data_IF_456636237938
#
_entry.id   IF_456636237938
#
_cell.length_a   1.000
_cell.length_b   1.000
_cell.length_c   1.000
_cell.angle_alpha   90.00
_cell.angle_beta   90.00
_cell.angle_gamma   90.00
#
_symmetry.space_group_name_H-M   'P 1'
#
loop_
_entity.id
_entity.type
_entity.pdbx_description
1 polymer ?
#
# COMPACT_ATOMS: atom_id res chain seq x y z
N UNK A 1 5.78 -20.25 26.30
CA UNK A 1 7.06 -21.04 25.30
C UNK A 1 6.33 -20.59 23.87
N UNK A 2 6.96 -19.77 23.03
CA UNK A 2 6.42 -19.20 21.90
C UNK A 2 7.50 -20.61 21.06
N UNK A 3 6.29 -21.65 20.70
CA UNK A 3 6.31 -22.70 19.75
C UNK A 3 6.54 -21.89 17.83
N UNK A 4 7.31 -21.94 17.57
CA UNK A 4 7.41 -21.81 15.92
C UNK A 4 6.40 -22.78 14.81
N UNK A 5 5.55 -21.73 13.91
CA UNK A 5 4.82 -22.25 13.08
C UNK A 5 4.92 -22.34 11.66
N UNK A 6 4.79 -23.06 11.05
CA UNK A 6 5.23 -22.88 9.39
C UNK A 6 3.36 -22.62 8.89
N UNK A 7 3.29 -21.67 8.16
CA UNK A 7 2.03 -20.91 7.85
C UNK A 7 2.21 -21.97 6.31
N UNK A 8 1.32 -22.59 5.92
CA UNK A 8 1.19 -23.44 5.09
C UNK A 8 0.00 -22.50 3.79
N UNK A 9 -0.14 -22.30 2.69
CA UNK A 9 -1.03 -21.19 1.55
C UNK A 9 -0.88 -22.26 0.57
N UNK A 10 -2.31 -23.04 0.20
CA UNK A 10 -2.80 -23.56 -0.95
C UNK A 10 -4.00 -22.88 -2.07
N UNK A 11 -2.97 -22.61 -3.16
CA UNK A 11 -3.83 -21.84 -3.81
C UNK A 11 -4.48 -22.89 -4.87
N UNK A 12 -5.75 -22.49 -5.21
CA UNK A 12 -6.44 -23.35 -6.01
C UNK A 12 -7.21 -22.09 -7.32
N UNK A 13 -7.84 -22.49 -8.20
CA UNK A 13 -8.10 -21.83 -9.45
C UNK A 13 -8.96 -20.66 -8.61
N UNK A 14 -9.82 -20.87 -7.40
CA UNK A 14 -10.94 -19.98 -7.15
C UNK A 14 -10.67 -19.79 -5.76
N UNK A 15 -10.05 -20.31 -4.61
CA UNK A 15 -10.12 -20.49 -3.25
C UNK A 15 -8.21 -20.45 -2.59
N UNK A 16 -8.48 -20.17 -1.52
CA UNK A 16 -6.85 -20.40 -0.85
C UNK A 16 -6.95 -20.71 0.21
N UNK A 17 -6.44 -21.57 0.85
CA UNK A 17 -6.59 -22.72 2.12
C UNK A 17 -5.31 -21.88 2.63
N UNK A 18 -5.20 -22.35 4.25
CA UNK A 18 -4.82 -21.96 5.03
C UNK A 18 -4.23 -22.88 6.11
N UNK A 19 -3.44 -23.31 6.40
CA UNK A 19 -2.64 -23.98 7.43
C UNK A 19 -1.61 -24.02 8.32
N UNK A 20 -1.62 -23.97 9.67
CA UNK A 20 -0.65 -23.51 10.87
C UNK A 20 -0.08 -24.97 11.77
N UNK A 21 1.32 -25.57 10.58
CA UNK A 21 1.56 -26.60 10.89
C UNK A 21 3.27 -26.43 12.01
N UNK A 22 3.11 -27.52 12.63
CA UNK A 22 4.37 -27.92 13.42
C UNK A 22 5.69 -28.14 11.99
N UNK A 23 6.54 -27.93 12.96
CA UNK A 23 7.81 -28.27 12.01
C UNK A 23 7.86 -29.75 10.88
N UNK A 24 7.30 -30.69 12.47
CA UNK A 24 7.48 -32.16 11.50
C UNK A 24 6.15 -32.11 10.66
N UNK A 25 5.35 -31.70 11.13
CA UNK A 25 4.09 -31.19 10.26
C UNK A 25 4.48 -30.80 8.91
N UNK A 26 5.24 -30.05 8.84
CA UNK A 26 5.61 -29.12 7.39
C UNK A 26 6.60 -29.76 6.64
N UNK A 27 7.33 -30.65 7.30
CA UNK A 27 8.10 -31.75 6.69
C UNK A 27 7.80 -32.46 5.91
N UNK A 28 6.37 -33.27 6.37
CA UNK A 28 5.67 -34.20 6.09
C UNK A 28 4.63 -33.84 5.11
N UNK A 29 4.47 -32.71 5.29
CA UNK A 29 3.66 -31.89 4.06
C UNK A 29 3.94 -31.68 3.04
N UNK A 30 5.23 -31.16 3.13
CA UNK A 30 6.04 -30.95 1.80
C UNK A 30 6.92 -32.45 0.79
N UNK A 31 6.79 -33.20 2.15
CA UNK A 31 7.31 -34.68 1.13
C UNK A 31 6.36 -34.77 0.49
N UNK A 32 5.39 -34.96 0.95
CA UNK A 32 3.80 -35.64 -0.12
C UNK A 32 3.56 -34.76 -1.10
N UNK A 33 3.31 -33.14 -0.85
CA UNK A 33 3.73 -32.35 -2.08
C UNK A 33 4.96 -33.10 -2.83
N UNK A 34 5.82 -32.91 -2.81
CA UNK A 34 6.74 -33.32 -4.15
C UNK A 34 6.56 -34.54 -4.71
N UNK A 35 5.78 -35.43 -3.98
CA UNK A 35 5.12 -36.96 -5.13
C UNK A 35 4.29 -36.12 -6.27
N UNK A 36 3.53 -35.06 -6.35
CA UNK A 36 2.76 -34.39 -6.95
C UNK A 36 3.48 -33.32 -8.09
N UNK A 37 3.97 -32.42 -7.13
CA UNK A 37 4.99 -31.32 -7.83
C UNK A 37 6.06 -31.86 -8.30
N UNK A 38 6.25 -30.87 -9.58
CA UNK A 38 7.65 -30.93 -10.00
C UNK A 38 8.84 -30.23 -9.56
N UNK A 39 8.17 -29.00 -9.19
CA UNK A 39 9.29 -27.79 -8.77
C UNK A 39 9.26 -27.24 -7.20
N UNK A 40 10.13 -27.13 -6.87
CA UNK A 40 10.32 -26.96 -5.54
C UNK A 40 10.92 -25.88 -5.89
N UNK A 41 11.12 -24.40 -4.94
CA UNK A 41 11.65 -23.20 -4.10
C UNK A 41 11.90 -22.71 -3.25
N UNK A 42 13.18 -23.08 -2.64
CA UNK A 42 13.50 -23.18 -1.04
C UNK A 42 14.09 -21.49 -0.74
N UNK A 43 13.80 -20.80 -0.51
CA UNK A 43 14.65 -19.46 0.06
C UNK A 43 14.45 -19.48 1.43
N UNK A 44 16.23 -19.01 1.95
CA UNK A 44 15.98 -19.32 3.59
C UNK A 44 17.08 -17.76 3.31
N UNK A 45 17.27 -17.07 4.77
CA UNK A 45 18.59 -16.16 4.59
C UNK A 45 19.99 -16.36 4.27
N UNK A 46 20.51 -17.45 4.71
CA UNK A 46 21.62 -17.89 3.71
C UNK A 46 21.81 -18.57 2.61
N UNK A 47 20.56 -18.97 1.60
CA UNK A 47 20.84 -20.17 0.60
C UNK A 47 19.18 -19.83 0.12
N UNK A 48 19.67 -19.83 -1.53
CA UNK A 48 18.23 -20.05 -2.41
C UNK A 48 19.16 -21.36 -3.07
N UNK A 49 17.27 -22.83 -2.87
CA UNK A 49 17.56 -23.75 -3.91
C UNK A 49 16.22 -23.90 -4.24
N UNK A 50 16.82 -24.92 -5.89
CA UNK A 50 15.61 -25.38 -6.31
C UNK A 50 15.50 -26.51 -6.97
N UNK A 51 14.63 -27.40 -6.67
CA UNK A 51 14.31 -28.90 -7.35
C UNK A 51 13.74 -28.65 -8.72
N UNK A 52 13.98 -29.61 -9.75
CA UNK A 52 13.29 -29.73 -10.81
C UNK A 52 13.40 -30.86 -11.34
N UNK A 53 11.67 -31.75 -11.25
CA UNK A 53 11.50 -33.04 -11.88
C UNK A 53 11.40 -32.93 -13.09
N UNK A 54 12.05 -33.78 -13.82
CA UNK A 54 11.84 -34.13 -15.12
C UNK A 54 10.43 -34.80 -15.59
N UNK A 55 10.14 -35.09 -16.61
CA UNK A 55 8.58 -35.64 -16.93
C UNK A 55 9.13 -37.48 -17.10
N UNK A 56 10.59 -37.47 -16.75
CA UNK A 56 11.01 -38.98 -16.98
C UNK A 56 11.29 -39.34 -15.63
N UNK A 57 11.38 -38.54 -14.62
CA UNK A 57 11.40 -38.47 -12.85
C UNK A 57 13.08 -37.95 -12.69
N UNK A 58 14.16 -37.66 -13.43
CA UNK A 58 14.97 -36.75 -13.52
C UNK A 58 14.98 -35.53 -12.60
N UNK A 59 15.97 -35.77 -11.53
CA UNK A 59 16.01 -34.84 -10.46
C UNK A 59 17.05 -33.71 -10.62
N UNK A 60 16.82 -32.44 -10.71
CA UNK A 60 17.49 -31.53 -11.09
C UNK A 60 17.85 -30.42 -9.72
N UNK A 61 19.27 -30.45 -9.11
CA UNK A 61 19.13 -29.50 -7.61
C UNK A 61 20.11 -28.56 -7.98
N UNK A 62 19.79 -27.45 -7.93
CA UNK A 62 20.44 -25.90 -8.01
C UNK A 62 20.41 -25.54 -6.47
N UNK A 63 21.31 -25.31 -5.88
CA UNK A 63 21.68 -24.06 -4.76
C UNK A 63 22.70 -23.40 -4.81
N UNK A 64 22.44 -21.90 -4.46
CA UNK A 64 23.33 -21.34 -4.06
C UNK A 64 23.78 -20.23 -2.60
N UNK A 65 24.59 -19.80 -2.12
CA UNK A 65 24.79 -19.00 -0.91
C UNK A 65 24.02 -17.74 -1.21
N UNK A 66 23.46 -17.19 -0.36
CA UNK A 66 23.01 -16.00 -0.40
C UNK A 66 23.56 -14.98 0.39
N UNK A 67 24.09 -14.30 0.30
CA UNK A 67 24.86 -12.99 1.23
C UNK A 67 23.94 -12.27 2.20
N UNK A 68 23.91 -12.93 3.86
CA UNK A 68 23.09 -12.89 4.65
C UNK A 68 22.99 -11.20 5.13
N UNK A 69 24.06 -10.25 4.58
CA UNK A 69 23.94 -8.83 5.17
C UNK A 69 23.29 -8.23 3.53
N UNK A 70 22.90 -9.04 2.86
CA UNK A 70 22.53 -8.16 1.67
C UNK A 70 21.04 -8.25 1.47
N UNK A 71 20.73 -9.17 2.48
CA UNK A 71 19.24 -9.69 3.43
C UNK A 71 18.73 -8.95 4.81
N UNK A 72 19.42 -8.38 5.30
CA UNK A 72 19.19 -7.25 6.29
C UNK A 72 19.03 -6.35 6.31
N UNK A 73 17.87 -6.08 5.49
CA UNK A 73 16.67 -5.22 5.10
C UNK A 73 15.84 -5.08 6.42
N UNK A 74 15.71 -5.38 7.32
CA UNK A 74 14.58 -6.20 8.22
C UNK A 74 14.67 -7.57 8.02
N UNK A 75 14.95 -8.31 9.74
CA UNK A 75 14.96 -9.66 10.39
C UNK A 75 13.17 -9.16 9.89
N UNK A 76 12.25 -10.46 9.38
CA UNK A 76 11.02 -10.65 9.27
C UNK A 76 10.49 -10.36 11.11
N UNK A 77 9.50 -9.08 11.70
CA UNK A 77 8.91 -9.82 12.90
C UNK A 77 7.88 -11.07 12.76
N UNK A 78 8.57 -12.03 13.13
CA UNK A 78 7.64 -13.31 13.60
C UNK A 78 6.44 -13.16 14.20
N UNK A 79 6.04 -11.70 14.89
CA UNK A 79 5.07 -11.62 15.41
C UNK A 79 3.59 -11.92 14.75
N UNK A 80 2.41 -12.78 14.77
CA UNK A 80 1.55 -13.00 14.96
C UNK A 80 0.64 -11.48 14.93
N UNK A 81 0.71 -10.31 15.62
CA UNK A 81 -0.22 -9.60 15.77
C UNK A 81 0.76 -7.77 15.30
N UNK A 82 0.54 -8.04 13.82
CA UNK A 82 1.76 -6.93 13.36
C UNK A 82 0.85 -5.79 13.62
N UNK A 83 1.09 -5.05 14.16
CA UNK A 83 0.33 -3.72 14.26
C UNK A 83 0.91 -3.29 12.65
N UNK A 84 -0.03 -3.06 12.10
CA UNK A 84 -0.26 -2.50 10.98
C UNK A 84 0.42 -0.57 11.41
N UNK A 85 1.77 -0.48 10.59
CA UNK A 85 1.74 0.93 11.12
C UNK A 85 0.93 1.54 9.33
N UNK A 86 0.50 2.68 9.96
CA UNK A 86 -0.28 3.48 9.33
C UNK A 86 0.54 5.12 8.80
N UNK A 87 -0.10 5.17 7.88
CA UNK A 87 0.89 6.48 7.65
C UNK A 87 0.50 7.43 8.28
N UNK A 88 -1.09 7.72 7.74
CA UNK A 88 -1.80 8.42 9.30
C UNK A 88 -2.17 7.20 10.37
N UNK A 89 -2.01 7.81 11.47
CA UNK A 89 -1.94 7.05 12.86
C UNK A 89 -3.05 7.38 13.67
N UNK A 90 -3.86 6.65 14.04
CA UNK A 90 -5.10 7.04 14.75
C UNK A 90 -4.51 7.53 16.22
N UNK A 91 -5.19 8.55 16.86
CA UNK A 91 -4.24 9.60 18.09
C UNK A 91 -4.08 10.46 17.54
N UNK A 92 -3.84 11.37 16.18
CA UNK A 92 -3.19 12.15 15.51
C UNK A 92 -4.40 12.85 14.89
N UNK A 93 -4.68 13.73 15.87
CA UNK A 93 -5.66 14.88 14.74
C UNK A 93 -5.23 15.04 13.61
N UNK A 94 -6.14 14.62 12.58
CA UNK A 94 -6.04 14.95 11.14
C UNK A 94 -7.26 16.11 10.68
N UNK A 95 -6.87 17.55 10.34
CA UNK A 95 -8.17 18.23 10.16
C UNK A 95 -9.31 17.55 9.13
N UNK A 96 -8.76 17.25 7.99
CA UNK A 96 -9.62 16.93 6.80
C UNK A 96 -10.34 15.67 6.88
N UNK A 97 -9.98 14.64 7.82
CA UNK A 97 -10.59 13.41 8.31
C UNK A 97 -11.38 13.52 9.24
N UNK A 98 -11.94 14.71 9.93
CA UNK A 98 -12.77 14.92 10.79
C UNK A 98 -13.36 15.45 10.15
N UNK A 99 -13.84 15.93 9.13
CA UNK A 99 -14.54 17.34 8.75
C UNK A 99 -15.26 16.20 7.28
N UNK A 100 -14.23 14.98 7.24
CA UNK A 100 -14.98 13.67 6.46
C UNK A 100 -15.87 13.16 6.68
N UNK A 101 -15.63 12.84 8.09
CA UNK A 101 -16.35 12.31 9.20
C UNK A 101 -15.78 11.19 9.43
N UNK A 102 -14.29 10.90 9.15
CA UNK A 102 -13.43 9.44 9.25
C UNK A 102 -13.14 9.42 10.40
N UNK A 103 -12.78 10.41 11.00
CA UNK A 103 -12.28 10.56 12.57
C UNK A 103 -12.90 11.47 13.37
N UNK A 104 -12.75 11.31 14.57
CA UNK A 104 -13.62 12.07 15.50
C UNK A 104 -12.42 13.41 15.94
N UNK A 105 -13.16 14.21 16.95
CA UNK A 105 -11.77 15.31 17.22
C UNK A 105 -10.92 15.14 18.47
N UNK A 106 -11.00 14.12 18.90
CA UNK A 106 -10.19 13.21 19.33
C UNK A 106 -9.01 12.67 19.12
N UNK A 107 -9.13 12.42 17.41
CA UNK A 107 -8.06 11.77 16.77
C UNK A 107 -8.48 9.80 16.84
N UNK A 108 -9.95 9.94 17.29
CA UNK A 108 -10.24 8.27 16.87
C UNK A 108 -10.26 8.17 16.13
N UNK A 109 -10.62 6.73 15.29
CA UNK A 109 -10.95 6.98 14.23
C UNK A 109 -12.67 6.03 14.11
N UNK A 110 -13.66 6.28 13.15
CA UNK A 110 -15.21 6.22 13.46
C UNK A 110 -15.00 5.12 12.98
N UNK A 111 -16.00 3.78 14.00
CA UNK A 111 -15.80 2.80 13.62
C UNK A 111 -16.85 2.57 11.93
N UNK A 112 -17.29 3.16 11.77
CA UNK A 112 -18.46 2.76 10.59
C UNK A 112 -17.47 3.38 9.03
N UNK A 113 -16.70 4.03 9.95
CA UNK A 113 -15.41 4.45 8.27
C UNK A 113 -14.24 3.90 8.87
N UNK A 114 -13.99 3.21 9.57
CA UNK A 114 -12.68 2.28 9.42
C UNK A 114 -12.04 1.64 8.35
N UNK A 115 -12.84 1.13 7.42
CA UNK A 115 -13.04 0.73 5.84
C UNK A 115 -12.06 1.71 4.89
N UNK A 116 -12.98 3.23 5.11
CA UNK A 116 -12.44 4.35 4.66
C UNK A 116 -10.86 4.94 4.96
N UNK A 117 -10.80 4.72 6.29
CA UNK A 117 -9.34 5.19 6.80
C UNK A 117 -8.05 3.92 6.40
N UNK A 118 -8.54 2.80 6.57
CA UNK A 118 -7.53 2.05 5.59
C UNK A 118 -7.33 2.09 4.06
N UNK A 119 -8.62 2.30 3.48
CA UNK A 119 -8.33 2.53 2.19
C UNK A 119 -7.49 3.70 1.79
N UNK A 120 -7.37 4.81 2.94
CA UNK A 120 -7.01 6.18 2.39
C UNK A 120 -5.24 5.78 2.93
N UNK A 121 -4.98 4.87 3.77
CA UNK A 121 -3.10 4.75 4.27
C UNK A 121 -2.90 3.79 3.30
N UNK A 122 -3.83 2.69 2.51
CA UNK A 122 -3.44 2.15 1.17
C UNK A 122 -3.29 3.08 0.28
N UNK A 123 -3.43 3.88 0.10
CA UNK A 123 -3.16 4.95 -0.81
C UNK A 123 -2.02 5.72 -1.04
N UNK A 124 -1.71 6.29 0.40
CA UNK A 124 -0.32 6.55 1.17
C UNK A 124 0.17 5.63 0.72
N UNK A 125 0.37 4.80 1.18
CA UNK A 125 1.54 3.51 0.50
C UNK A 125 1.95 3.55 -0.71
N UNK A 126 1.06 3.42 -1.62
CA UNK A 126 1.47 3.65 -2.96
C UNK A 126 2.27 4.91 -3.75
N UNK A 127 1.93 6.19 -3.04
CA UNK A 127 2.28 7.04 -2.95
C UNK A 127 3.26 6.91 -2.47
N UNK A 128 3.65 6.65 -1.45
CA UNK A 128 5.28 6.05 -0.61
C UNK A 128 6.26 5.46 -1.68
N UNK A 129 5.55 4.37 -2.41
CA UNK A 129 6.44 4.01 -2.53
C UNK A 129 7.02 4.58 -4.14
N UNK A 130 6.10 5.89 -4.90
CA UNK A 130 6.74 6.27 -5.79
C UNK A 130 7.70 7.80 -5.43
N UNK A 131 7.99 7.93 -4.15
CA UNK A 131 8.39 9.39 -3.77
C UNK A 131 9.55 9.25 -4.42
N UNK A 132 10.40 7.80 -4.41
CA UNK A 132 11.58 8.11 -4.80
C UNK A 132 11.82 8.60 -6.25
N UNK A 133 10.98 8.65 -6.85
CA UNK A 133 11.01 8.62 -8.60
C UNK A 133 10.78 10.31 -8.70
N UNK A 134 9.76 11.26 -7.65
CA UNK A 134 9.51 12.65 -8.15
C UNK A 134 10.80 13.21 -7.83
N UNK A 135 10.74 14.72 -8.44
CA UNK A 135 11.68 15.61 -8.31
C UNK A 135 11.59 16.44 -7.15
N UNK A 136 12.11 16.44 -6.16
CA UNK A 136 12.28 17.78 -4.82
C UNK A 136 12.53 18.84 -5.26
N UNK A 137 13.10 19.12 -6.09
CA UNK A 137 14.09 20.30 -6.49
C UNK A 137 13.07 21.23 -7.39
N UNK A 138 11.54 20.74 -7.64
CA UNK A 138 10.30 21.88 -8.25
C UNK A 138 9.30 21.68 -7.97
N UNK A 139 7.97 22.06 -8.02
CA UNK A 139 6.89 22.43 -8.23
C UNK A 139 6.26 21.02 -8.85
N UNK A 140 5.56 20.20 -8.61
CA UNK A 140 5.08 18.71 -8.80
C UNK A 140 3.25 19.50 -9.14
N UNK A 141 3.14 19.00 -10.58
CA UNK A 141 1.90 19.08 -11.00
C UNK A 141 0.97 17.89 -11.17
N UNK A 142 0.32 17.56 -10.57
CA UNK A 142 -0.77 16.70 -9.88
C UNK A 142 -2.24 16.87 -10.24
N UNK A 143 -2.81 15.60 -11.04
CA UNK A 143 -4.57 15.95 -11.75
C UNK A 143 -5.00 14.77 -10.85
N UNK A 144 -6.03 15.11 -10.30
CA UNK A 144 -7.37 13.63 -9.86
C UNK A 144 -8.43 14.08 -10.47
N UNK A 145 -8.71 13.09 -11.33
CA UNK A 145 -9.93 13.10 -12.15
C UNK A 145 -11.22 12.39 -11.25
N UNK A 146 -12.51 12.53 -11.12
CA UNK A 146 -12.75 12.17 -10.95
C UNK A 146 -12.87 11.88 -9.02
N UNK A 147 -12.76 12.77 -8.82
CA UNK A 147 -12.13 13.16 -7.51
C UNK A 147 -13.13 12.64 -6.58
N UNK A 148 -14.60 13.43 -6.53
CA UNK A 148 -15.82 12.91 -5.78
C UNK A 148 -15.75 13.87 -5.00
N UNK A 149 -15.91 13.14 -3.38
CA UNK A 149 -15.82 13.86 -2.27
C UNK A 149 -14.39 14.13 -1.85
N UNK A 150 -13.32 13.81 -2.52
CA UNK A 150 -12.09 14.37 -2.51
C UNK A 150 -11.32 13.54 -1.21
N UNK A 151 -11.29 12.49 -0.80
CA UNK A 151 -10.65 12.10 0.50
C UNK A 151 -9.61 11.70 -0.03
N UNK A 152 -9.18 10.67 -1.44
CA UNK A 152 -7.65 10.66 -1.67
C UNK A 152 -6.80 11.79 -1.82
N UNK A 153 -7.32 13.20 -2.61
CA UNK A 153 -7.11 14.15 -3.16
C UNK A 153 -5.96 14.67 -1.87
N UNK A 154 -7.35 15.24 -0.36
CA UNK A 154 -6.75 15.19 0.78
C UNK A 154 -5.91 14.58 1.45
N UNK A 155 -6.05 13.51 1.40
CA UNK A 155 -4.94 12.91 1.89
C UNK A 155 -3.30 12.94 1.48
N UNK A 156 -3.27 12.73 -0.32
CA UNK A 156 -2.49 13.08 -0.91
C UNK A 156 -1.93 14.46 -0.81
N UNK A 157 -2.62 15.46 -0.88
CA UNK A 157 -1.75 17.29 -0.10
C UNK A 157 -1.33 16.88 0.68
N UNK A 158 -2.33 16.34 1.58
CA UNK A 158 -1.25 16.77 3.58
C UNK A 158 -0.44 15.78 3.83
N UNK A 159 -0.17 14.41 3.01
CA UNK A 159 0.95 13.84 2.60
C UNK A 159 1.83 14.46 2.42
N UNK A 160 2.23 14.52 0.88
CA UNK A 160 3.39 15.07 0.10
C UNK A 160 3.38 16.76 0.39
N UNK A 161 3.30 17.62 1.38
CA UNK A 161 2.83 18.78 1.41
C UNK A 161 2.95 19.11 3.18
N UNK A 162 2.56 18.16 3.89
CA UNK A 162 1.89 18.91 5.19
C UNK A 162 3.04 17.77 5.99
N UNK A 163 3.49 16.17 5.62
CA UNK A 163 4.44 15.30 6.15
C UNK A 163 5.80 15.42 5.71
N UNK A 164 5.71 15.26 4.39
CA UNK A 164 6.89 14.87 3.14
C UNK A 164 7.40 16.25 2.58
N UNK A 165 6.95 17.36 2.55
CA UNK A 165 7.42 18.95 2.73
C UNK A 165 7.71 19.08 1.03
N UNK A 166 7.19 18.14 -0.43
CA UNK A 166 6.94 18.66 -1.09
C UNK A 166 6.28 19.77 -1.43
N UNK A 167 7.38 20.33 -2.61
CA UNK A 167 6.53 21.35 -3.56
C UNK A 167 5.26 21.12 -4.32
N UNK A 168 4.15 21.19 -4.38
CA UNK A 168 3.09 20.41 -4.60
C UNK A 168 2.16 21.33 -5.45
N UNK A 169 1.31 21.26 -6.52
CA UNK A 169 -0.16 21.66 -6.90
C UNK A 169 -1.02 20.51 -6.94
N UNK A 170 -2.06 20.64 -6.41
CA UNK A 170 -2.94 19.54 -7.06
C UNK A 170 -4.13 20.41 -7.47
N UNK A 171 -4.69 19.49 -8.72
CA UNK A 171 -5.92 20.03 -9.30
C UNK A 171 -6.68 18.76 -9.46
N UNK A 172 -7.90 19.23 -8.56
CA UNK A 172 -9.45 17.91 -8.37
C UNK A 172 -10.05 18.49 -9.63
N UNK A 173 -10.86 17.70 -10.58
CA UNK A 173 -11.56 17.43 -11.18
C UNK A 173 -12.58 16.70 -11.02
N UNK A 174 -14.23 17.04 -10.87
CA UNK A 174 -15.39 16.28 -10.94
C UNK A 174 -16.70 17.32 -11.84
N UNK A 175 -17.86 16.76 -11.96
CA UNK A 175 -18.60 16.91 -12.51
C UNK A 175 -19.73 17.79 -11.80
N UNK A 176 -19.64 17.32 -10.51
CA UNK A 176 -20.70 17.62 -9.68
C UNK A 176 -19.92 19.09 -8.67
N UNK A 177 -21.28 19.78 -9.24
CA UNK A 177 -20.30 21.44 -9.04
C UNK A 177 -20.79 21.87 -7.04
N UNK A 178 -21.98 21.00 -6.61
CA UNK A 178 -21.77 21.01 -5.17
C UNK A 178 -20.53 20.39 -4.37
N UNK A 179 -20.25 19.63 -4.83
CA UNK A 179 -18.91 18.61 -4.42
C UNK A 179 -17.77 19.40 -4.74
N UNK A 180 -17.60 20.33 -5.86
CA UNK A 180 -16.30 21.05 -6.50
C UNK A 180 -16.51 21.88 -5.43
N UNK A 181 -17.41 23.08 -4.94
CA UNK A 181 -17.88 24.17 -4.29
C UNK A 181 -17.34 23.51 -2.40
N UNK A 182 -17.84 22.68 -2.19
CA UNK A 182 -17.87 22.15 -1.14
C UNK A 182 -15.90 21.50 -0.79
N UNK A 183 -15.38 21.02 -1.56
CA UNK A 183 -13.89 20.73 -1.12
C UNK A 183 -13.02 22.00 -1.59
N UNK A 184 -13.32 22.77 -2.38
CA UNK A 184 -12.88 24.08 -1.90
C UNK A 184 -12.88 25.13 -1.22
N UNK A 185 -13.91 24.72 -0.19
CA UNK A 185 -14.31 25.56 0.82
C UNK A 185 -13.96 24.67 1.68
N UNK A 186 -13.26 23.65 1.74
CA UNK A 186 -12.66 23.03 2.82
C UNK A 186 -11.22 23.26 2.59
N UNK A 187 -10.43 22.79 0.90
CA UNK A 187 -9.15 23.51 0.97
C UNK A 187 -8.97 24.76 1.55
N UNK A 188 -9.30 25.50 1.11
CA UNK A 188 -9.62 26.99 1.94
C UNK A 188 -9.37 27.19 3.61
N UNK A 189 -10.32 26.33 4.24
CA UNK A 189 -10.13 26.17 5.65
C UNK A 189 -8.96 25.58 6.39
N UNK A 190 -8.46 24.88 5.90
CA UNK A 190 -7.03 24.47 6.18
C UNK A 190 -5.68 25.05 5.45
N UNK A 191 -6.21 25.93 4.68
CA UNK A 191 -4.75 26.70 4.25
C UNK A 191 -3.91 25.80 2.77
N UNK A 192 -5.14 25.17 2.02
CA UNK A 192 -4.19 24.21 1.19
C UNK A 192 -4.18 25.30 0.07
N UNK A 193 -3.48 26.33 0.02
CA UNK A 193 -3.45 27.20 -1.01
C UNK A 193 -2.84 26.62 -2.35
N UNK A 194 -2.60 25.60 -2.20
CA UNK A 194 -2.00 24.95 -3.77
C UNK A 194 -2.67 23.51 -4.52
N UNK A 195 -4.14 23.34 -3.68
CA UNK A 195 -4.85 22.56 -3.90
C UNK A 195 -6.67 23.19 -4.16
N UNK A 196 -6.78 23.01 -5.28
CA UNK A 196 -7.75 23.50 -5.90
C UNK A 196 -8.25 22.59 -6.95
N UNK A 197 -9.90 22.27 -6.82
CA UNK A 197 -11.10 21.61 -7.34
C UNK A 197 -11.63 22.49 -8.59
N UNK A 198 -11.93 21.98 -9.60
CA UNK A 198 -12.37 22.44 -11.26
C UNK A 198 -14.16 21.60 -11.23
N UNK A 199 -14.55 21.99 -11.83
CA UNK A 199 -15.84 21.43 -12.67
C UNK A 199 -15.16 20.93 -13.94
N UNK A 200 -15.04 19.77 -14.25
CA UNK A 200 -14.92 18.98 -15.84
C UNK A 200 -14.65 17.73 -15.72
N UNK A 201 -14.29 17.51 -17.25
CA UNK A 201 -14.06 16.22 -17.26
C UNK A 201 -12.38 16.22 -17.75
N UNK A 202 -11.57 15.27 -17.73
CA UNK A 202 -10.47 15.08 -18.54
C UNK A 202 -10.25 15.45 -19.73
N UNK A 203 -11.35 14.73 -20.58
CA UNK A 203 -11.01 15.57 -22.01
C UNK A 203 -11.36 16.93 -22.25
N UNK A 204 -11.71 17.54 -21.29
CA UNK A 204 -11.92 19.32 -21.44
C UNK A 204 -10.55 20.29 -20.89
N UNK A 205 -9.84 19.36 -20.03
CA UNK A 205 -8.65 19.90 -19.15
C UNK A 205 -7.80 20.50 -19.84
N UNK A 206 -7.82 21.55 -20.11
CA UNK A 206 -6.35 22.58 -21.17
C UNK A 206 -5.61 23.41 -20.13
N UNK A 207 -4.94 22.58 -19.51
CA UNK A 207 -3.81 23.03 -18.27
C UNK A 207 -2.78 22.99 -19.66
N UNK A 208 -2.18 24.40 -19.81
CA UNK A 208 -0.52 24.33 -19.97
C UNK A 208 0.54 23.66 -19.31
N UNK A 209 0.00 23.01 -17.67
CA UNK A 209 1.47 22.79 -17.56
C UNK A 209 1.56 20.75 -17.79
N UNK A 210 3.11 20.87 -17.26
CA UNK A 210 3.64 19.82 -17.76
C UNK A 210 2.89 18.71 -16.44
N UNK A 211 2.18 18.01 -16.45
CA UNK A 211 1.75 16.95 -15.58
C UNK A 211 2.47 16.35 -15.03
N UNK A 212 3.11 15.59 -13.53
CA UNK A 212 3.90 15.26 -13.44
C UNK A 212 3.53 13.54 -12.78
N UNK A 213 2.01 13.75 -12.02
CA UNK A 213 1.38 12.71 -11.81
C UNK A 213 -0.39 12.73 -11.92
N UNK A 214 -0.76 11.78 -12.44
CA UNK A 214 -1.97 11.72 -12.86
C UNK A 214 -2.82 10.34 -11.84
#
# INVERSE_FOLDING_TARGET
NKSLYFQFEQFTDTQVFHENLSENEALAKCTDLMMNFRQLQLKTRSAEASVLVSKKGKVTLRSRKTDPDAALTSAPELSHNRRKHYILEEGTCVPFLQDLGVMTSDGRIVHSRYDKFRQINRFLEFIEDILPALDQGRELTILDFGCGKSYLTFAMYYYLHELKHYDIRIIGLDLKQDVIRHCNELAKKYGYEKLSFLIGDVADYQGTDSIDMM
#
